data_IF_410816050634
#
_entry.id   IF_410816050634
#
_cell.length_a   1.000
_cell.length_b   1.000
_cell.length_c   1.000
_cell.angle_alpha   90.00
_cell.angle_beta   90.00
_cell.angle_gamma   90.00
#
_symmetry.space_group_name_H-M   'P 1'
#
loop_
_entity.id
_entity.type
_entity.pdbx_description
1 polymer ?
#
# COMPACT_ATOMS: atom_id res chain seq x y z
N UNK A 1 75.38 15.76 20.78
CA UNK A 1 74.42 17.17 20.69
C UNK A 1 73.73 17.30 19.70
N UNK A 2 72.32 16.24 19.79
CA UNK A 2 71.43 16.85 20.45
C UNK A 2 70.80 17.91 19.44
N UNK A 3 69.62 17.46 18.40
CA UNK A 3 68.60 18.37 18.17
C UNK A 3 68.55 19.19 16.74
N UNK A 4 67.70 19.54 16.02
CA UNK A 4 66.46 19.24 16.54
C UNK A 4 65.63 19.62 14.19
N UNK A 5 64.87 18.32 14.03
CA UNK A 5 63.21 19.02 13.49
C UNK A 5 63.00 19.92 12.42
N UNK A 6 62.96 19.26 11.31
CA UNK A 6 61.00 19.32 10.18
C UNK A 6 61.26 18.71 9.48
N UNK A 7 60.09 17.79 10.15
CA UNK A 7 59.21 16.87 10.24
C UNK A 7 57.94 18.06 8.97
N UNK A 8 58.09 18.55 7.80
CA UNK A 8 56.94 18.77 7.27
C UNK A 8 55.91 18.13 6.94
N UNK A 9 55.02 17.99 7.85
CA UNK A 9 53.73 17.05 8.13
C UNK A 9 52.81 17.48 6.36
N UNK A 10 53.03 16.51 5.75
CA UNK A 10 51.75 16.21 4.41
C UNK A 10 50.04 15.33 5.27
N UNK A 11 49.83 17.00 5.56
CA UNK A 11 48.24 16.27 6.09
C UNK A 11 47.44 16.90 4.91
N UNK A 12 46.90 16.20 3.88
CA UNK A 12 46.09 16.11 2.82
C UNK A 12 44.82 15.40 3.75
N UNK A 13 44.13 16.33 3.77
CA UNK A 13 42.91 15.66 4.71
C UNK A 13 42.07 14.65 3.73
N UNK A 14 42.53 13.39 4.02
CA UNK A 14 41.31 12.47 3.19
C UNK A 14 40.04 12.64 3.03
N UNK A 15 39.18 13.35 1.75
CA UNK A 15 38.56 14.01 1.70
C UNK A 15 37.31 12.72 2.12
N UNK A 16 36.88 12.91 2.85
CA UNK A 16 35.47 11.91 3.65
C UNK A 16 34.61 11.30 2.32
N UNK A 17 33.87 10.14 1.87
CA UNK A 17 33.01 10.23 0.77
C UNK A 17 32.30 9.48 1.61
N UNK A 18 30.95 9.87 1.48
CA UNK A 18 29.58 9.22 1.78
C UNK A 18 29.28 8.38 0.79
N UNK A 19 28.91 7.20 1.39
CA UNK A 19 28.28 6.22 0.57
C UNK A 19 26.79 6.83 -0.39
N UNK A 20 26.11 7.67 0.65
CA UNK A 20 25.23 8.56 -0.06
C UNK A 20 26.02 9.80 -0.63
N UNK A 21 25.17 10.65 -1.35
CA UNK A 21 24.74 12.03 -1.80
C UNK A 21 24.61 12.87 -0.68
N UNK A 22 24.37 14.26 -1.20
CA UNK A 22 23.70 15.38 -0.08
C UNK A 22 22.22 14.75 -0.73
N UNK A 23 21.23 14.26 0.19
CA UNK A 23 20.17 13.92 -0.11
C UNK A 23 19.60 12.88 -0.72
N UNK A 24 20.86 12.17 -0.87
CA UNK A 24 20.76 10.71 -1.55
C UNK A 24 21.00 9.47 -0.42
N UNK A 25 20.16 8.64 -0.08
CA UNK A 25 20.57 7.77 0.45
C UNK A 25 21.47 6.19 0.11
N UNK A 26 21.90 5.11 0.18
CA UNK A 26 22.40 4.21 0.33
C UNK A 26 22.16 2.97 0.97
N UNK A 27 21.16 2.31 0.60
CA UNK A 27 20.59 1.03 1.89
C UNK A 27 21.15 -0.40 0.93
N UNK A 28 22.22 -0.97 1.74
CA UNK A 28 22.59 -2.27 1.23
C UNK A 28 21.56 -3.46 1.22
N UNK A 29 22.07 -4.35 -0.05
CA UNK A 29 20.89 -4.73 -0.23
C UNK A 29 20.57 -5.91 0.96
N UNK A 30 21.59 -6.52 1.51
CA UNK A 30 21.58 -7.14 2.79
C UNK A 30 20.07 -6.80 3.55
N UNK A 31 20.02 -5.12 3.74
CA UNK A 31 19.18 -4.88 4.73
C UNK A 31 17.91 -4.66 3.83
N UNK A 32 18.10 -3.94 2.47
CA UNK A 32 16.74 -4.09 0.96
C UNK A 32 16.03 -5.83 1.89
N UNK A 33 16.66 -6.58 1.95
CA UNK A 33 15.77 -8.33 2.14
C UNK A 33 15.84 -8.73 2.77
N UNK A 34 16.18 -7.74 4.42
CA UNK A 34 16.36 -8.27 5.37
C UNK A 34 14.86 -8.29 6.21
N UNK A 35 14.11 -9.14 7.29
CA UNK A 35 13.28 -8.86 7.79
C UNK A 35 13.21 -7.75 9.22
N UNK A 36 12.17 -6.90 8.88
CA UNK A 36 11.83 -5.94 9.63
C UNK A 36 10.52 -4.91 9.32
N UNK A 37 9.94 -4.53 10.41
CA UNK A 37 8.95 -3.87 10.27
C UNK A 37 9.11 -2.30 10.73
N UNK A 38 9.05 -1.36 10.58
CA UNK A 38 9.07 0.04 10.31
C UNK A 38 7.87 0.60 9.70
N UNK A 39 7.52 1.38 10.55
CA UNK A 39 6.06 2.17 9.88
C UNK A 39 6.96 3.27 8.99
N UNK A 40 5.82 3.84 8.61
CA UNK A 40 6.67 5.09 7.32
C UNK A 40 7.38 6.18 7.74
N UNK A 41 7.51 6.52 9.24
CA UNK A 41 8.17 7.63 10.15
C UNK A 41 9.36 7.29 10.15
N UNK A 42 9.78 5.84 10.76
CA UNK A 42 10.45 5.50 11.29
C UNK A 42 11.48 5.09 10.23
N UNK A 43 11.09 4.29 8.76
CA UNK A 43 11.95 4.44 8.00
C UNK A 43 12.16 5.82 7.35
N UNK A 44 11.72 6.92 7.15
CA UNK A 44 12.15 8.31 6.94
C UNK A 44 13.17 8.35 7.63
N UNK A 45 12.84 8.15 9.25
CA UNK A 45 14.48 8.75 10.04
C UNK A 45 15.74 8.18 9.76
N UNK A 46 15.29 6.40 9.17
CA UNK A 46 16.38 5.76 8.72
C UNK A 46 16.69 6.01 7.41
N UNK A 47 15.72 6.54 6.68
CA UNK A 47 16.76 6.78 4.70
C UNK A 47 17.64 8.16 5.04
N UNK A 48 17.40 9.10 6.16
CA UNK A 48 18.42 10.14 7.24
C UNK A 48 19.32 9.48 7.36
N UNK A 49 19.49 8.95 8.49
CA UNK A 49 20.34 7.75 9.11
C UNK A 49 20.90 7.48 7.77
N UNK A 50 20.83 6.58 7.17
CA UNK A 50 21.58 6.21 5.75
C UNK A 50 22.62 7.16 4.91
N UNK A 51 21.90 8.30 4.68
CA UNK A 51 22.41 9.71 3.53
C UNK A 51 23.26 10.33 4.95
N UNK A 52 23.34 9.84 6.03
CA UNK A 52 24.56 10.25 7.19
C UNK A 52 25.99 9.42 6.44
N UNK A 53 25.63 8.50 6.74
CA UNK A 53 26.86 7.36 6.87
C UNK A 53 28.08 7.85 5.58
N UNK A 54 28.83 7.54 6.37
CA UNK A 54 30.50 8.27 5.57
C UNK A 54 31.25 7.03 5.67
N UNK A 55 32.01 6.83 5.16
CA UNK A 55 33.44 5.97 4.96
C UNK A 55 34.28 5.81 6.62
N UNK A 56 33.71 6.96 6.89
CA UNK A 56 34.28 7.15 8.57
C UNK A 56 33.72 5.83 9.58
N UNK A 57 34.06 4.69 9.13
CA UNK A 57 33.28 3.73 10.23
C UNK A 57 33.38 4.06 11.83
N UNK A 58 34.25 4.72 12.13
CA UNK A 58 35.19 4.90 13.53
C UNK A 58 34.16 5.67 14.32
N UNK A 59 33.34 6.83 13.37
CA UNK A 59 32.55 7.76 13.60
C UNK A 59 31.49 7.26 14.76
N UNK A 60 31.42 7.50 15.83
CA UNK A 60 30.58 6.84 16.68
C UNK A 60 29.00 7.58 17.15
N UNK A 61 29.00 8.95 16.54
CA UNK A 61 27.59 9.71 16.76
C UNK A 61 27.36 10.57 15.74
N UNK A 62 25.87 10.73 15.10
CA UNK A 62 25.53 11.17 14.37
C UNK A 62 24.27 12.03 14.79
N UNK A 63 24.07 13.10 14.83
CA UNK A 63 22.88 13.77 14.49
C UNK A 63 21.97 14.55 13.34
N UNK A 64 20.48 14.02 13.51
CA UNK A 64 19.97 14.71 12.37
C UNK A 64 19.29 15.60 13.44
N UNK A 65 19.46 17.03 12.65
CA UNK A 65 18.68 18.78 12.97
C UNK A 65 17.17 18.05 12.59
N UNK A 66 16.18 18.30 13.48
CA UNK A 66 14.66 18.65 13.10
C UNK A 66 14.14 19.07 12.17
N UNK A 67 14.92 20.36 11.80
CA UNK A 67 14.97 21.52 11.23
C UNK A 67 15.34 20.89 9.67
N UNK A 68 16.27 20.29 9.21
CA UNK A 68 16.84 19.52 8.01
C UNK A 68 15.91 18.74 7.74
N UNK A 69 15.15 17.78 8.32
CA UNK A 69 13.91 16.64 8.41
C UNK A 69 12.80 17.96 7.99
N UNK A 70 12.43 19.04 8.83
CA UNK A 70 11.37 19.78 7.81
C UNK A 70 11.45 20.34 6.58
N UNK A 71 12.90 20.24 6.13
CA UNK A 71 12.82 20.39 4.69
C UNK A 71 12.23 19.44 3.82
N UNK A 72 12.76 18.27 4.20
CA UNK A 72 12.41 17.21 3.14
C UNK A 72 10.69 16.66 3.34
N UNK A 73 10.23 16.85 4.29
CA UNK A 73 8.65 17.32 4.53
C UNK A 73 8.40 18.70 3.83
N UNK A 74 7.14 18.33 2.87
CA UNK A 74 6.23 19.55 2.59
C UNK A 74 5.22 19.67 3.61
N UNK A 75 5.85 20.01 4.99
CA UNK A 75 5.20 19.98 6.25
C UNK A 75 4.50 21.62 6.61
N UNK A 76 3.68 22.33 6.33
CA UNK A 76 3.31 23.57 6.78
C UNK A 76 3.60 23.95 8.59
N UNK A 77 3.30 22.58 9.02
CA UNK A 77 3.09 22.53 10.78
C UNK A 77 4.06 22.71 11.42
N UNK A 78 4.56 23.44 11.57
CA UNK A 78 5.87 23.41 12.44
C UNK A 78 5.83 22.30 13.82
N UNK A 79 4.55 22.70 14.38
CA UNK A 79 4.11 22.17 15.87
C UNK A 79 4.42 20.56 16.00
N UNK A 80 3.69 19.76 14.62
CA UNK A 80 3.28 18.73 14.93
C UNK A 80 4.44 18.14 14.66
N UNK A 81 5.15 18.78 13.82
CA UNK A 81 6.48 17.70 12.96
C UNK A 81 7.31 17.13 14.42
N UNK A 82 7.35 17.97 15.33
CA UNK A 82 7.98 17.68 16.52
C UNK A 82 7.74 16.44 17.33
N UNK A 83 6.73 17.02 17.94
CA UNK A 83 6.09 15.79 18.42
C UNK A 83 5.77 14.25 17.73
N UNK A 84 5.73 14.25 16.65
CA UNK A 84 5.52 13.12 16.01
C UNK A 84 6.97 12.55 15.24
N UNK A 85 8.24 13.53 15.45
CA UNK A 85 9.72 13.05 15.84
C UNK A 85 9.99 12.26 16.74
N UNK A 86 9.42 12.98 17.54
CA UNK A 86 9.73 12.11 19.19
C UNK A 86 8.90 10.94 19.43
N UNK A 87 7.41 10.56 19.15
CA UNK A 87 7.03 9.64 18.71
C UNK A 87 7.64 8.61 18.10
N UNK A 88 8.32 8.79 16.98
CA UNK A 88 9.04 8.06 15.75
C UNK A 88 10.16 7.70 16.33
N UNK A 89 11.30 7.88 17.12
CA UNK A 89 12.33 8.14 17.98
C UNK A 89 11.96 6.81 19.30
N UNK A 90 11.01 7.28 19.94
CA UNK A 90 10.50 6.27 21.03
C UNK A 90 10.26 5.15 20.34
N UNK A 91 9.53 4.98 19.13
CA UNK A 91 8.94 3.91 18.69
C UNK A 91 9.90 2.96 18.16
N UNK A 92 11.28 3.70 17.50
CA UNK A 92 12.35 2.92 17.32
C UNK A 92 12.94 2.36 18.21
N UNK A 93 13.10 2.45 19.30
CA UNK A 93 13.43 1.86 20.65
C UNK A 93 13.33 0.24 20.63
N UNK A 94 14.67 -0.19 20.42
CA UNK A 94 14.76 -2.56 20.10
C UNK A 94 14.38 -2.84 19.43
N UNK A 95 13.76 -1.89 18.10
CA UNK A 95 14.04 -1.94 16.81
C UNK A 95 15.05 -2.76 16.46
N UNK A 96 14.92 -3.22 15.15
CA UNK A 96 16.03 -4.21 14.65
C UNK A 96 15.62 -4.98 13.48
N UNK A 97 16.76 -5.73 12.84
CA UNK A 97 16.35 -6.53 11.63
C UNK A 97 17.30 -8.06 11.80
N UNK A 98 16.70 -8.67 11.31
CA UNK A 98 17.28 -9.84 11.21
C UNK A 98 17.73 -10.51 9.98
N UNK A 99 19.26 -11.20 9.94
CA UNK A 99 19.70 -11.78 8.85
C UNK A 99 20.08 -13.49 8.98
N UNK A 100 19.19 -13.79 7.59
CA UNK A 100 19.90 -15.16 8.11
C UNK A 100 21.18 -15.41 8.48
N UNK A 101 21.92 -16.47 8.89
CA UNK A 101 23.25 -16.88 8.86
C UNK A 101 23.26 -18.46 8.27
N UNK A 102 22.32 -18.88 8.24
CA UNK A 102 22.26 -20.85 8.12
C UNK A 102 20.64 -21.02 8.10
N UNK A 103 20.39 -22.11 7.66
CA UNK A 103 19.13 -22.84 7.85
C UNK A 103 18.10 -22.65 9.49
N UNK A 104 18.67 -22.36 10.28
CA UNK A 104 18.38 -22.07 11.44
C UNK A 104 18.83 -21.30 12.05
N UNK A 105 19.54 -20.57 11.72
CA UNK A 105 20.09 -19.59 12.93
C UNK A 105 19.81 -18.02 12.21
N UNK A 106 19.51 -17.04 12.86
CA UNK A 106 19.46 -15.65 12.08
C UNK A 106 19.73 -14.94 13.28
N UNK A 107 21.01 -13.99 13.09
CA UNK A 107 21.15 -12.81 13.93
C UNK A 107 20.48 -11.94 13.13
N UNK A 108 20.09 -10.95 14.87
CA UNK A 108 19.51 -9.98 15.06
C UNK A 108 20.90 -8.73 15.09
N UNK A 109 20.56 -7.77 14.31
CA UNK A 109 20.86 -6.65 14.49
C UNK A 109 19.91 -5.38 14.86
N UNK A 110 20.38 -4.50 16.02
CA UNK A 110 19.56 -3.36 16.34
C UNK A 110 19.87 -2.10 15.54
N UNK A 111 18.63 -2.03 15.12
CA UNK A 111 18.87 -0.50 14.34
C UNK A 111 20.06 0.72 14.81
N UNK A 112 20.16 1.18 16.38
CA UNK A 112 20.65 1.78 17.17
C UNK A 112 20.91 1.40 17.99
N UNK A 113 22.29 1.12 18.38
CA UNK A 113 22.48 0.68 19.69
C UNK A 113 22.15 2.37 21.01
N UNK A 114 22.16 3.16 20.57
CA UNK A 114 21.80 4.28 21.17
C UNK A 114 20.66 5.80 19.93
N UNK A 115 19.60 5.98 20.54
CA UNK A 115 18.77 6.81 19.95
C UNK A 115 17.98 7.55 20.82
N UNK A 116 17.67 9.10 21.00
CA UNK A 116 17.43 9.59 21.50
C UNK A 116 17.77 11.28 21.11
N UNK A 117 15.75 11.62 21.66
CA UNK A 117 15.34 12.72 21.00
C UNK A 117 16.01 13.69 21.78
N UNK A 118 16.48 15.15 21.44
CA UNK A 118 17.26 16.12 22.48
C UNK A 118 16.29 17.53 21.89
N UNK A 119 15.23 17.73 23.02
CA UNK A 119 14.25 18.81 22.82
C UNK A 119 15.21 20.33 23.22
N UNK A 120 14.98 21.10 21.61
CA UNK A 120 16.38 22.33 22.55
C UNK A 120 15.26 23.52 22.81
N UNK A 121 15.75 24.69 23.04
CA UNK A 121 14.75 25.69 24.09
C UNK A 121 14.45 26.66 23.13
N UNK A 122 15.21 26.27 21.86
CA UNK A 122 14.96 27.37 20.73
C UNK A 122 14.09 25.68 19.72
N UNK A 123 12.70 25.36 19.33
CA UNK A 123 12.84 24.15 18.60
C UNK A 123 13.47 23.88 17.64
N UNK A 124 13.90 24.62 16.46
CA UNK A 124 14.49 24.49 15.17
C UNK A 124 16.24 24.05 15.83
N UNK A 125 16.35 24.22 16.79
CA UNK A 125 18.02 23.40 17.59
C UNK A 125 17.43 22.11 18.09
N UNK A 126 16.15 21.52 18.06
CA UNK A 126 15.95 19.85 18.35
C UNK A 126 16.54 19.16 17.56
N UNK A 127 16.86 18.25 17.50
CA UNK A 127 17.96 16.97 17.20
C UNK A 127 17.03 15.56 17.43
N UNK A 128 18.03 14.99 16.71
CA UNK A 128 17.92 13.31 17.35
C UNK A 128 19.29 12.91 17.34
N UNK A 129 20.37 12.00 18.46
CA UNK A 129 20.95 11.92 18.41
C UNK A 129 21.03 10.14 18.49
N UNK A 130 22.08 9.66 17.10
CA UNK A 130 21.83 8.51 17.31
C UNK A 130 23.50 7.55 17.40
N UNK A 131 23.49 6.50 17.99
CA UNK A 131 24.58 5.33 17.59
C UNK A 131 24.35 3.88 17.32
N UNK A 132 24.94 3.61 15.70
CA UNK A 132 24.67 2.54 15.06
C UNK A 132 26.08 1.91 15.94
N UNK A 133 25.70 0.44 15.56
CA UNK A 133 26.98 -1.03 15.83
C UNK A 133 27.80 -0.79 15.15
N UNK A 134 28.74 -1.17 14.98
CA UNK A 134 29.73 -0.89 14.22
C UNK A 134 29.73 -2.01 13.10
N UNK A 135 28.96 -3.07 13.33
CA UNK A 135 29.06 -4.07 12.66
C UNK A 135 27.85 -3.60 11.19
N UNK A 136 26.84 -2.81 11.86
CA UNK A 136 25.88 -1.92 10.90
C UNK A 136 26.46 -1.30 10.10
N UNK A 137 27.56 -0.88 10.83
CA UNK A 137 28.10 0.40 9.80
C UNK A 137 29.20 0.01 8.59
N UNK A 138 29.82 -0.86 9.01
CA UNK A 138 30.87 -1.76 7.82
C UNK A 138 29.56 -2.76 7.53
N UNK A 139 28.73 -2.90 7.22
CA UNK A 139 27.92 -3.75 6.32
C UNK A 139 27.05 -2.92 5.57
N UNK A 140 27.03 -1.59 6.23
CA UNK A 140 26.47 0.07 4.92
C UNK A 140 27.95 0.11 3.95
N UNK A 141 29.05 0.55 4.64
CA UNK A 141 30.14 0.71 3.99
C UNK A 141 30.63 -0.09 3.13
N UNK A 142 30.99 -1.55 3.40
CA UNK A 142 31.66 -2.47 2.90
C UNK A 142 30.77 -2.78 1.46
N UNK A 143 29.55 -2.88 1.36
CA UNK A 143 28.54 -2.94 0.52
C UNK A 143 28.80 -2.78 -0.75
N UNK A 144 28.90 -3.84 -1.93
CA UNK A 144 28.90 -3.36 -3.02
C UNK A 144 27.15 -3.44 -4.01
N UNK A 145 26.14 -3.68 -3.22
CA UNK A 145 25.03 -3.86 -3.71
C UNK A 145 24.26 -3.00 -3.01
N UNK A 146 22.85 -2.38 -4.10
CA UNK A 146 21.87 -1.83 -2.62
C UNK A 146 21.42 -0.56 -3.33
N UNK A 147 20.70 0.04 -2.84
CA UNK A 147 19.37 1.11 -3.43
C UNK A 147 20.08 2.46 -3.07
N UNK A 148 20.22 2.68 -4.31
CA UNK A 148 20.68 4.33 -4.06
C UNK A 148 19.12 5.24 -5.01
N UNK A 149 19.33 5.63 -3.51
CA UNK A 149 17.48 6.80 -3.94
C UNK A 149 17.72 8.31 -3.38
N UNK A 150 16.86 8.88 -4.03
CA UNK A 150 16.90 10.69 -3.36
C UNK A 150 15.76 10.11 -2.11
N UNK A 151 16.20 10.65 -0.86
CA UNK A 151 15.40 10.94 0.60
C UNK A 151 14.32 11.76 0.30
N UNK A 152 14.11 12.42 -0.92
CA UNK A 152 12.86 13.19 -0.83
C UNK A 152 11.55 12.38 -1.87
N UNK A 153 12.32 11.60 -2.50
CA UNK A 153 10.69 10.50 -3.20
C UNK A 153 10.62 9.60 -1.95
N UNK A 154 11.56 9.11 -1.10
CA UNK A 154 11.23 7.65 -0.48
C UNK A 154 10.13 8.60 0.72
N UNK A 155 10.91 10.06 1.51
CA UNK A 155 9.34 10.74 2.41
C UNK A 155 8.28 10.72 2.13
N UNK A 156 7.65 10.91 0.62
CA UNK A 156 6.62 11.12 0.07
C UNK A 156 6.19 10.22 0.08
N UNK A 157 6.19 8.43 0.14
CA UNK A 157 5.88 7.31 0.39
C UNK A 157 4.92 7.29 1.44
N UNK A 158 3.45 7.06 1.55
CA UNK A 158 2.91 7.09 2.42
C UNK A 158 2.72 5.79 3.42
N UNK A 159 3.03 4.74 2.08
CA UNK A 159 2.68 3.02 2.60
C UNK A 159 3.99 2.62 2.84
N UNK A 160 4.10 1.89 4.37
CA UNK A 160 5.24 0.79 4.58
C UNK A 160 5.72 0.04 3.52
N UNK A 161 4.69 -0.11 2.64
CA UNK A 161 5.22 -1.62 1.80
C UNK A 161 5.38 -0.57 0.51
N UNK A 162 4.97 0.66 0.40
CA UNK A 162 5.62 1.18 -1.04
C UNK A 162 6.96 1.80 -1.14
N UNK A 163 7.35 1.95 0.28
CA UNK A 163 8.75 2.59 0.69
C UNK A 163 9.91 0.84 0.44
N UNK A 164 9.32 0.04 1.15
CA UNK A 164 10.13 -1.53 0.99
C UNK A 164 10.00 -1.50 -0.67
N UNK A 165 9.18 -1.78 -1.11
CA UNK A 165 9.00 -1.77 -2.74
C UNK A 165 10.07 -1.03 -3.45
N UNK A 166 9.92 0.35 -3.35
CA UNK A 166 11.02 0.97 -4.24
C UNK A 166 12.47 1.17 -3.48
N UNK A 167 12.84 0.52 -2.58
CA UNK A 167 14.08 0.80 -2.27
C UNK A 167 14.84 -1.17 -2.89
N UNK A 168 13.63 -1.87 -2.86
CA UNK A 168 13.49 -3.18 -3.80
C UNK A 168 13.82 -3.04 -5.14
N UNK A 169 13.16 -1.97 -6.10
CA UNK A 169 13.23 -1.35 -7.40
C UNK A 169 14.43 -0.71 -7.68
N UNK A 170 14.96 0.15 -6.93
CA UNK A 170 15.88 0.79 -6.80
C UNK A 170 17.38 0.11 -6.79
N UNK A 171 17.17 -1.01 -5.91
CA UNK A 171 18.51 -1.86 -5.99
C UNK A 171 18.57 -3.05 -7.09
N UNK A 172 17.24 -3.29 -7.74
CA UNK A 172 16.98 -4.37 -8.87
C UNK A 172 16.93 -3.83 -10.47
N UNK A 173 16.77 -2.65 -10.55
CA UNK A 173 16.47 -1.93 -11.46
C UNK A 173 17.69 -1.87 -12.55
N UNK A 174 18.94 -2.02 -11.83
CA UNK A 174 20.59 -2.53 -12.51
C UNK A 174 21.10 -3.59 -12.77
N UNK A 175 20.45 -4.60 -12.04
CA UNK A 175 20.83 -6.12 -11.70
C UNK A 175 21.34 -6.91 -13.39
N UNK A 176 20.37 -6.74 -14.27
CA UNK A 176 20.57 -7.14 -15.66
C UNK A 176 21.86 -6.11 -16.72
N UNK A 177 21.84 -4.73 -16.26
CA UNK A 177 22.76 -4.08 -17.06
C UNK A 177 23.96 -4.65 -17.42
N UNK A 178 24.39 -5.44 -17.00
CA UNK A 178 25.85 -6.14 -17.57
C UNK A 178 25.61 -7.55 -18.11
N UNK A 179 24.15 -8.04 -18.25
CA UNK A 179 23.97 -8.88 -19.23
C UNK A 179 23.03 -8.59 -20.58
N UNK A 180 23.56 -8.82 -21.98
CA UNK A 180 23.07 -8.00 -22.62
C UNK A 180 21.69 -8.71 -23.18
N UNK A 181 21.62 -10.01 -23.03
CA UNK A 181 20.75 -11.40 -23.10
C UNK A 181 19.54 -10.59 -22.71
N UNK A 182 19.27 -9.78 -21.42
CA UNK A 182 18.12 -9.52 -20.52
C UNK A 182 17.30 -8.31 -20.29
N UNK A 183 16.89 -7.76 -20.34
CA UNK A 183 16.00 -6.31 -20.25
C UNK A 183 16.50 -6.14 -19.28
N UNK A 184 16.81 -4.88 -19.03
CA UNK A 184 16.99 -4.18 -18.08
C UNK A 184 15.84 -3.60 -17.13
N UNK A 185 16.05 -3.67 -15.96
CA UNK A 185 14.46 -3.50 -14.83
C UNK A 185 13.94 -4.29 -14.71
N UNK A 186 13.92 -5.67 -15.34
CA UNK A 186 13.08 -6.80 -15.35
C UNK A 186 13.88 -7.90 -14.62
N UNK A 187 12.50 -8.34 -13.41
CA UNK A 187 12.93 -9.40 -12.83
C UNK A 187 11.83 -9.96 -12.22
N UNK A 188 12.27 -11.54 -11.75
CA UNK A 188 10.74 -12.12 -11.30
C UNK A 188 11.15 -12.31 -9.82
N UNK A 189 10.00 -12.37 -9.34
CA UNK A 189 10.17 -12.70 -7.19
C UNK A 189 9.18 -13.44 -7.20
N UNK A 190 9.79 -14.76 -6.66
CA UNK A 190 8.57 -15.75 -6.21
C UNK A 190 7.27 -14.71 -4.52
N UNK A 191 6.23 -14.82 -4.66
CA UNK A 191 5.19 -14.53 -3.78
C UNK A 191 5.51 -14.55 -2.43
N UNK A 192 6.12 -15.91 -2.23
CA UNK A 192 6.05 -16.30 -0.62
C UNK A 192 7.57 -15.59 -0.64
N UNK A 193 8.81 -15.08 -1.35
CA UNK A 193 10.01 -14.52 -1.32
C UNK A 193 9.66 -12.89 -0.90
N UNK A 194 8.52 -12.46 -1.64
CA UNK A 194 8.17 -10.91 -1.36
C UNK A 194 7.16 -11.03 -0.30
N UNK A 195 6.57 -11.65 -0.03
CA UNK A 195 5.49 -11.92 1.35
C UNK A 195 6.81 -11.62 2.84
N UNK A 196 7.98 -12.39 2.43
CA UNK A 196 8.82 -12.40 3.66
C UNK A 196 9.45 -11.54 3.71
N UNK A 197 9.67 -11.00 2.58
CA UNK A 197 10.99 -9.79 2.66
C UNK A 197 10.11 -8.61 2.76
N UNK A 198 8.87 -8.27 2.85
CA UNK A 198 8.07 -7.19 2.73
C UNK A 198 7.30 -7.38 4.51
N UNK A 199 7.80 -8.11 5.21
CA UNK A 199 7.10 -8.61 6.69
C UNK A 199 6.30 -8.53 6.39
N UNK A 200 4.58 -9.26 5.24
CA UNK A 200 3.61 -9.04 5.56
C UNK A 200 2.98 -10.13 6.90
N UNK A 201 1.99 -9.92 7.20
CA UNK A 201 1.05 -10.79 7.80
C UNK A 201 1.09 -12.23 7.39
N UNK A 202 1.62 -13.20 8.06
CA UNK A 202 1.40 -14.73 7.47
C UNK A 202 -0.09 -15.33 6.78
N UNK A 203 -0.97 -14.45 7.51
CA UNK A 203 -2.38 -14.60 7.14
C UNK A 203 -2.80 -14.13 5.34
N UNK A 204 -1.88 -13.23 5.29
CA UNK A 204 -2.16 -12.41 3.67
C UNK A 204 -2.11 -13.73 2.34
N UNK A 205 -3.16 -13.75 1.57
CA UNK A 205 -3.04 -14.43 0.59
C UNK A 205 -3.07 -13.49 -0.52
N UNK A 206 -2.59 -13.91 -2.00
CA UNK A 206 -2.56 -12.85 -2.99
C UNK A 206 -3.15 -12.09 -3.34
N UNK A 207 -4.39 -12.59 -2.89
CA UNK A 207 -5.46 -11.59 -3.12
C UNK A 207 -5.29 -10.20 -2.17
N UNK A 208 -4.81 -10.53 -1.07
CA UNK A 208 -4.86 -9.42 0.11
C UNK A 208 -3.88 -8.49 -0.17
N UNK A 209 -2.74 -9.09 -0.42
CA UNK A 209 -1.27 -8.75 -0.84
C UNK A 209 -1.55 -8.10 -1.61
N UNK A 210 -2.56 -7.99 -3.23
CA UNK A 210 -2.31 -7.81 -4.34
C UNK A 210 -3.12 -6.27 -3.88
N UNK A 211 -3.92 -6.29 -3.30
CA UNK A 211 -4.75 -5.37 -2.35
C UNK A 211 -4.29 -4.24 -1.86
N UNK A 212 -3.63 -4.48 -0.77
CA UNK A 212 -2.73 -3.80 0.26
C UNK A 212 -1.53 -3.30 0.47
N UNK A 213 -0.75 -4.06 -0.75
CA UNK A 213 0.44 -3.93 -0.84
C UNK A 213 0.85 -3.76 -2.47
N UNK A 214 0.57 -4.14 -3.11
CA UNK A 214 0.72 -4.30 -4.60
C UNK A 214 0.46 -2.80 -4.99
N UNK A 215 -0.95 -2.77 -5.37
CA UNK A 215 -1.78 -1.84 -5.36
C UNK A 215 -1.79 -0.23 -5.06
N UNK A 216 -1.51 -0.55 -3.88
CA UNK A 216 -1.47 0.75 -3.12
C UNK A 216 0.34 0.98 -3.59
N UNK A 217 1.21 0.13 -3.66
CA UNK A 217 2.36 0.72 -3.56
C UNK A 217 2.68 1.32 -5.26
N UNK A 218 1.95 1.17 -6.26
CA UNK A 218 1.91 1.18 -7.99
C UNK A 218 1.26 2.74 -7.79
N UNK A 219 0.82 2.70 -7.25
CA UNK A 219 -0.41 4.29 -7.29
C UNK A 219 0.71 5.40 -6.73
N UNK A 220 1.73 4.90 -5.81
CA UNK A 220 2.78 6.32 -4.68
C UNK A 220 3.90 5.93 -6.07
N UNK A 221 4.00 4.86 -5.54
CA UNK A 221 5.29 4.85 -6.72
C UNK A 221 5.41 5.69 -8.09
N UNK A 222 4.68 4.97 -8.90
CA UNK A 222 4.47 5.25 -10.09
C UNK A 222 4.34 7.00 -10.34
N UNK A 223 3.29 7.27 -9.09
CA UNK A 223 2.65 8.66 -9.00
C UNK A 223 3.62 9.74 -8.08
N UNK A 224 4.44 9.43 -7.82
CA UNK A 224 5.60 10.30 -6.94
C UNK A 224 6.96 10.28 -6.59
N UNK A 225 7.49 8.87 -7.41
CA UNK A 225 9.14 8.88 -7.40
C UNK A 225 9.58 8.98 -8.92
N UNK A 226 11.01 8.92 -9.13
CA UNK A 226 11.83 9.00 -10.02
C UNK A 226 11.97 7.12 -10.56
N UNK A 227 10.98 6.85 -10.34
CA UNK A 227 11.09 5.42 -11.19
C UNK A 227 9.28 5.47 -11.71
N UNK A 228 8.93 4.67 -12.38
CA UNK A 228 7.88 3.72 -12.58
C UNK A 228 7.55 2.12 -12.87
N UNK A 229 7.10 2.13 -12.86
CA UNK A 229 6.59 0.02 -12.69
C UNK A 229 5.39 -0.72 -13.00
N UNK A 230 5.75 -1.50 -13.62
CA UNK A 230 4.75 -2.45 -13.77
C UNK A 230 4.94 -4.51 -13.48
N UNK A 231 4.20 -4.82 -13.91
CA UNK A 231 3.93 -6.13 -13.07
C UNK A 231 3.44 -7.03 -13.71
N UNK A 232 3.70 -8.32 -14.15
CA UNK A 232 2.91 -9.40 -14.40
C UNK A 232 2.80 -10.67 -13.73
N UNK A 233 1.47 -10.88 -14.14
CA UNK A 233 1.50 -12.65 -12.92
C UNK A 233 1.65 -13.97 -13.38
N UNK A 234 2.61 -14.34 -12.91
CA UNK A 234 3.01 -15.66 -13.40
C UNK A 234 2.15 -17.06 -12.23
N UNK A 235 1.49 -17.32 -13.32
CA UNK A 235 0.47 -18.39 -12.88
C UNK A 235 0.94 -19.62 -12.98
N UNK A 236 0.28 -20.70 -11.88
CA UNK A 236 1.43 -21.87 -12.02
C UNK A 236 0.25 -23.02 -10.86
N UNK A 237 0.72 -24.32 -10.63
CA UNK A 237 -0.12 -24.91 -9.81
C UNK A 237 1.12 -24.80 -8.62
N UNK A 238 -0.04 -24.31 -7.74
CA UNK A 238 0.79 -24.05 -6.18
C UNK A 238 0.57 -25.57 -5.42
N UNK A 239 1.80 -25.65 -4.56
CA UNK A 239 1.69 -26.29 -3.20
C UNK A 239 0.08 -27.13 -2.90
N UNK A 240 -0.73 -26.45 -2.79
CA UNK A 240 -2.20 -27.04 -2.57
C UNK A 240 -3.18 -27.72 -3.96
N UNK A 241 -2.21 -28.03 -5.14
CA UNK A 241 -2.54 -28.05 -6.32
C UNK A 241 -3.50 -27.22 -7.30
N UNK A 242 -3.99 -26.48 -6.39
CA UNK A 242 -4.92 -25.27 -7.29
C UNK A 242 -4.19 -24.55 -8.10
N UNK A 243 -4.67 -23.86 -8.65
CA UNK A 243 -4.52 -22.63 -9.85
C UNK A 243 -4.00 -21.68 -8.84
N UNK A 244 -2.90 -20.75 -9.16
CA UNK A 244 -2.43 -19.74 -8.78
C UNK A 244 -1.15 -19.33 -9.40
N UNK A 245 -1.12 -17.86 -8.30
CA UNK A 245 0.37 -16.95 -8.79
C UNK A 245 1.19 -17.27 -7.94
N UNK A 246 2.51 -17.97 -8.44
CA UNK A 246 3.23 -18.25 -8.10
C UNK A 246 4.51 -17.11 -7.76
N UNK A 247 4.48 -16.21 -8.73
CA UNK A 247 5.67 -15.14 -8.92
C UNK A 247 4.94 -13.84 -9.55
N UNK A 248 5.95 -12.54 -9.62
CA UNK A 248 5.24 -11.52 -10.16
C UNK A 248 6.69 -11.16 -10.81
N UNK A 249 6.73 -10.88 -12.17
CA UNK A 249 7.63 -10.39 -13.15
C UNK A 249 7.42 -8.63 -13.22
N UNK A 250 8.57 -8.07 -12.77
CA UNK A 250 8.29 -6.33 -12.70
C UNK A 250 8.91 -5.98 -13.52
N UNK A 251 8.50 -4.89 -13.99
CA UNK A 251 9.08 -3.84 -15.21
C UNK A 251 9.36 -2.84 -14.50
N UNK A 252 10.57 -2.44 -14.51
CA UNK A 252 10.91 -0.84 -13.52
C UNK A 252 11.66 -0.13 -14.55
N UNK A 253 11.10 1.11 -14.90
CA UNK A 253 12.03 2.36 -15.70
C UNK A 253 12.30 3.43 -14.91
N UNK A 254 13.50 3.38 -15.08
CA UNK A 254 13.91 4.70 -14.72
C UNK A 254 13.38 6.22 -15.56
N UNK A 255 12.68 7.26 -14.70
CA UNK A 255 12.40 8.26 -15.65
C UNK A 255 13.57 9.50 -15.44
N UNK A 256 13.41 9.66 -16.27
CA UNK A 256 14.76 10.86 -16.60
C UNK A 256 14.35 11.76 -15.63
N UNK A 257 15.67 12.83 -15.27
CA UNK A 257 15.51 13.86 -14.27
C UNK A 257 14.34 14.98 -14.88
N UNK A 258 14.30 14.85 -16.12
CA UNK A 258 13.65 16.04 -16.53
C UNK A 258 12.40 15.56 -17.12
N UNK A 259 12.15 14.48 -16.61
CA UNK A 259 10.50 13.94 -17.00
C UNK A 259 9.86 14.48 -15.63
N UNK A 260 9.07 15.00 -15.80
CA UNK A 260 8.30 15.19 -14.83
C UNK A 260 7.54 14.43 -13.89
N UNK A 261 8.38 13.86 -12.58
CA UNK A 261 7.85 13.30 -11.42
C UNK A 261 8.98 14.01 -10.50
N UNK A 262 9.58 14.95 -10.44
CA UNK A 262 9.61 15.54 -9.03
C UNK A 262 8.14 15.92 -8.59
N UNK A 263 7.70 16.05 -7.76
CA UNK A 263 6.66 16.57 -6.85
C UNK A 263 7.21 17.63 -7.09
N UNK A 264 6.76 18.85 -7.99
CA UNK A 264 6.64 20.41 -7.87
C UNK A 264 6.46 21.18 -9.33
N UNK A 265 5.15 21.04 -9.59
CA UNK A 265 4.88 22.32 -10.34
C UNK A 265 3.40 21.86 -10.49
N UNK A 266 2.81 20.77 -10.87
CA UNK A 266 1.51 20.54 -10.68
C UNK A 266 0.69 20.29 -9.20
N UNK A 267 1.48 19.94 -8.34
CA UNK A 267 1.22 20.20 -7.04
C UNK A 267 1.05 21.35 -6.42
N UNK A 268 1.81 22.01 -6.21
CA UNK A 268 1.92 23.57 -5.98
C UNK A 268 0.80 24.56 -6.78
N UNK A 269 0.18 24.48 -7.74
CA UNK A 269 -0.53 24.51 -8.94
C UNK A 269 -1.80 24.29 -8.39
N UNK A 270 -2.09 22.81 -8.57
CA UNK A 270 -3.53 22.47 -7.67
C UNK A 270 -3.36 22.70 -6.06
N UNK A 271 -3.17 22.57 -5.61
CA UNK A 271 -2.96 23.17 -3.76
C UNK A 271 -3.36 24.72 -3.83
N UNK A 272 -2.94 25.35 -5.06
CA UNK A 272 -2.45 26.93 -4.64
C UNK A 272 -3.88 27.26 -4.95
N UNK A 273 -4.49 26.86 -6.39
CA UNK A 273 -5.81 26.94 -6.76
C UNK A 273 -7.07 26.47 -5.77
N UNK A 274 -6.64 25.85 -4.52
CA UNK A 274 -7.89 25.47 -4.12
C UNK A 274 -7.78 25.63 -2.38
N UNK A 275 -7.27 26.72 -1.75
CA UNK A 275 -7.15 27.88 -0.45
C UNK A 275 -8.29 27.76 0.02
N UNK A 276 -10.01 27.60 -0.49
CA UNK A 276 -10.73 27.17 0.02
C UNK A 276 -10.88 26.18 0.86
N UNK A 277 -10.62 25.19 0.47
CA UNK A 277 -10.33 23.66 1.03
C UNK A 277 -9.77 24.03 2.59
N UNK A 278 -8.38 24.13 1.73
CA UNK A 278 -7.57 24.29 3.29
C UNK A 278 -8.15 25.22 4.38
N UNK A 279 -8.39 26.65 3.95
CA UNK A 279 -9.65 26.92 5.14
C UNK A 279 -10.43 26.23 5.83
N UNK A 280 -11.09 25.15 5.67
CA UNK A 280 -12.04 23.74 6.21
C UNK A 280 -11.31 23.18 7.62
N UNK A 281 -9.74 23.11 6.89
CA UNK A 281 -8.91 22.44 8.27
C UNK A 281 -8.44 21.19 8.08
N UNK A 282 -8.49 21.03 6.62
CA UNK A 282 -8.12 19.84 5.83
C UNK A 282 -5.98 19.94 5.70
N UNK A 283 -5.76 19.00 5.91
CA UNK A 283 -3.88 18.76 6.13
C UNK A 283 -3.66 18.99 4.51
N UNK A 284 -2.77 19.23 3.86
CA UNK A 284 -2.19 19.03 2.50
C UNK A 284 -2.11 17.51 1.75
N UNK A 285 -2.00 16.39 2.78
CA UNK A 285 -2.23 15.23 2.74
C UNK A 285 -3.55 14.52 2.20
N UNK A 286 -4.39 15.38 2.80
CA UNK A 286 -6.23 15.54 2.68
C UNK A 286 -6.55 15.80 1.68
N UNK A 287 -6.06 17.10 1.64
CA UNK A 287 -6.60 18.25 0.34
C UNK A 287 -6.40 17.33 -1.09
N UNK A 288 -4.62 16.82 -1.45
CA UNK A 288 -4.37 15.79 -2.09
C UNK A 288 -5.27 14.53 -2.46
N UNK A 289 -5.67 13.80 -1.59
CA UNK A 289 -6.49 12.62 -1.59
C UNK A 289 -7.77 13.44 -1.85
N UNK A 290 -8.92 14.20 -1.58
CA UNK A 290 -9.64 15.00 -1.31
C UNK A 290 -9.40 15.40 -3.79
N UNK A 291 -9.23 16.15 -3.93
CA UNK A 291 -8.55 16.95 -5.06
C UNK A 291 -8.21 15.98 -6.12
N UNK A 292 -7.30 14.61 -5.77
CA UNK A 292 -6.81 13.45 -6.67
C UNK A 292 -8.31 12.99 -7.06
N UNK A 293 -8.91 12.15 -6.05
CA UNK A 293 -10.36 11.74 -6.15
C UNK A 293 -11.30 12.77 -6.85
N UNK A 294 -11.56 13.94 -6.83
CA UNK A 294 -12.28 14.91 -7.87
C UNK A 294 -11.71 15.02 -9.20
N UNK A 295 -10.47 15.04 -9.36
CA UNK A 295 -9.98 15.26 -10.64
C UNK A 295 -9.94 13.82 -11.45
N UNK A 296 -9.96 12.55 -10.83
CA UNK A 296 -10.02 10.97 -10.85
C UNK A 296 -11.28 11.03 -11.83
N UNK A 297 -12.44 11.37 -10.93
CA UNK A 297 -13.70 11.25 -11.52
C UNK A 297 -14.33 12.39 -12.13
N UNK A 298 -13.49 13.50 -12.31
CA UNK A 298 -14.15 14.45 -13.67
C UNK A 298 -15.21 15.24 -12.76
N UNK A 299 -15.20 15.91 -11.54
CA UNK A 299 -15.77 16.36 -10.10
C UNK A 299 -15.38 17.88 -10.60
N UNK A 300 -16.50 19.14 -10.65
CA UNK A 300 -16.28 20.42 -10.81
C UNK A 300 -15.78 20.91 -9.88
N UNK A 301 -15.36 21.85 -9.37
CA UNK A 301 -15.01 23.05 -8.25
C UNK A 301 -16.51 23.32 -7.81
N UNK A 302 -17.57 23.30 -7.74
CA UNK A 302 -18.99 23.46 -7.52
C UNK A 302 -19.32 21.84 -6.64
N UNK A 303 -19.19 21.53 -7.14
CA UNK A 303 -19.23 20.22 -6.88
C UNK A 303 -18.59 19.47 -5.33
N UNK A 304 -17.49 20.04 -5.50
CA UNK A 304 -16.62 20.19 -4.50
C UNK A 304 -16.55 20.67 -3.32
N UNK A 305 -17.24 21.96 -3.71
CA UNK A 305 -17.26 22.93 -2.21
C UNK A 305 -19.04 22.35 -1.81
N UNK A 306 -19.77 21.64 -2.69
CA UNK A 306 -20.97 20.84 -2.03
C UNK A 306 -20.67 19.68 -0.87
N UNK A 307 -20.31 18.98 -2.08
CA UNK A 307 -19.82 17.83 -0.75
C UNK A 307 -19.02 17.89 0.32
N UNK A 308 -17.93 19.32 0.09
CA UNK A 308 -17.25 19.29 1.42
C UNK A 308 -18.26 20.50 2.95
N UNK A 309 -19.36 20.44 2.55
CA UNK A 309 -20.22 21.35 3.05
C UNK A 309 -21.15 20.30 3.58
N UNK A 310 -21.55 19.28 2.96
CA UNK A 310 -22.11 18.30 3.81
C UNK A 310 -21.09 17.25 4.58
N UNK A 311 -20.04 17.21 4.15
CA UNK A 311 -19.13 16.18 5.14
C UNK A 311 -18.69 17.41 6.36
N UNK A 312 -18.75 18.74 6.19
CA UNK A 312 -18.74 19.56 7.60
C UNK A 312 -19.76 19.63 8.28
N UNK A 313 -21.06 19.22 7.86
CA UNK A 313 -22.14 19.24 9.16
C UNK A 313 -22.36 17.56 9.22
N UNK A 314 -21.96 16.82 8.07
CA UNK A 314 -21.88 15.63 8.90
C UNK A 314 -21.23 14.62 10.03
N UNK A 315 -21.82 14.31 10.93
CA UNK A 315 -20.85 13.53 11.98
C UNK A 315 -20.58 12.06 11.54
N UNK A 316 -19.09 12.34 11.21
CA UNK A 316 -18.22 11.26 10.89
C UNK A 316 -16.90 10.96 11.24
N UNK A 317 -16.30 9.84 11.67
CA UNK A 317 -15.45 9.45 12.04
C UNK A 317 -14.10 10.13 11.45
N UNK A 318 -14.40 9.96 9.82
CA UNK A 318 -13.03 10.57 9.15
C UNK A 318 -13.97 11.12 7.91
N UNK A 319 -13.50 12.55 7.78
CA UNK A 319 -13.93 13.75 6.94
C UNK A 319 -13.25 13.61 5.61
N UNK A 320 -11.98 13.28 5.89
CA UNK A 320 -11.55 12.81 4.67
C UNK A 320 -11.99 11.29 3.71
N UNK A 321 -12.30 10.77 4.28
CA UNK A 321 -12.77 9.18 3.97
C UNK A 321 -13.91 9.85 3.72
N UNK A 322 -14.82 10.24 4.08
CA UNK A 322 -16.49 10.41 3.38
C UNK A 322 -16.45 11.40 1.71
N UNK A 323 -15.27 12.47 2.32
CA UNK A 323 -14.91 13.38 1.44
C UNK A 323 -14.65 12.96 -0.09
N UNK A 324 -12.92 11.89 -0.21
CA UNK A 324 -12.98 11.07 -0.91
C UNK A 324 -14.32 10.27 -1.58
N UNK A 325 -14.89 9.55 -1.00
CA UNK A 325 -16.36 8.39 -1.02
C UNK A 325 -17.60 9.85 -1.86
N UNK A 326 -17.64 10.92 -1.82
CA UNK A 326 -18.55 11.43 -2.35
C UNK A 326 -17.87 12.22 -4.15
N UNK A 327 -16.29 12.25 -3.92
CA UNK A 327 -15.62 12.45 -5.23
C UNK A 327 -16.04 11.47 -6.06
N UNK A 328 -16.06 10.26 -5.29
CA UNK A 328 -16.28 8.90 -6.24
C UNK A 328 -17.10 8.51 -6.77
N UNK A 329 -18.21 8.58 -5.99
CA UNK A 329 -19.94 8.20 -5.74
C UNK A 329 -20.76 9.06 -5.99
N UNK A 330 -20.56 10.37 -5.96
CA UNK A 330 -21.49 11.23 -5.93
C UNK A 330 -21.99 11.51 -4.57
N UNK A 331 -22.48 12.70 -4.06
CA UNK A 331 -23.61 12.31 -2.86
C UNK A 331 -25.51 12.53 -3.01
N UNK A 332 -25.61 11.75 -2.16
CA UNK A 332 -27.55 12.12 -2.05
C UNK A 332 -27.88 13.54 -1.51
N UNK A 333 -28.27 14.69 -1.95
CA UNK A 333 -28.88 15.67 -1.17
C UNK A 333 -30.04 15.17 0.15
N UNK A 334 -29.64 15.15 1.02
CA UNK A 334 -30.79 14.69 2.11
C UNK A 334 -31.30 16.28 2.07
N UNK A 335 -32.95 15.92 1.63
CA UNK A 335 -33.72 17.50 1.85
C UNK A 335 -33.68 18.03 2.94
N UNK A 336 -33.08 19.02 2.91
CA UNK A 336 -33.37 20.08 4.33
C UNK A 336 -34.20 21.37 3.55
N UNK A 337 -35.25 21.08 3.94
CA UNK A 337 -36.45 22.29 3.81
C UNK A 337 -37.72 21.89 2.87
N UNK A 338 -38.48 21.16 3.88
CA UNK A 338 -39.94 21.77 3.02
C UNK A 338 -40.53 23.50 3.48
N UNK A 339 -40.43 23.91 2.00
CA UNK A 339 -41.65 25.13 2.00
C UNK A 339 -42.73 24.58 1.16
N UNK A 340 -43.64 24.78 1.57
CA UNK A 340 -45.03 24.29 0.92
C UNK A 340 -45.16 26.11 0.05
N UNK A 341 -45.29 25.89 -1.29
CA UNK A 341 -46.42 26.54 -2.18
C UNK A 341 -46.20 25.40 -3.52
N UNK A 342 -47.83 25.16 -3.08
CA UNK A 342 -48.64 24.73 -4.59
C UNK A 342 -48.55 23.96 -5.72
N UNK A 343 -49.05 23.10 -6.09
CA UNK A 343 -49.09 22.23 -7.65
C UNK A 343 -50.34 23.11 -8.34
N UNK A 344 -49.65 22.92 -9.46
CA UNK A 344 -50.18 21.99 -10.98
C UNK A 344 -49.90 22.08 -11.94
N UNK A 345 -49.70 21.03 -13.41
CA UNK A 345 -49.77 19.53 -13.27
C UNK A 345 -49.27 19.44 -14.23
N UNK A 346 -48.49 18.22 -14.70
CA UNK A 346 -48.14 17.51 -15.45
C UNK A 346 -47.62 17.64 -17.29
N UNK A 347 -47.20 17.59 -17.30
CA UNK A 347 -46.81 16.41 -18.64
C UNK A 347 -45.77 15.84 -18.75
N UNK A 348 -45.71 14.18 -19.51
CA UNK A 348 -44.85 13.25 -19.60
C UNK A 348 -44.52 13.32 -21.14
N UNK A 349 -43.35 12.76 -20.94
CA UNK A 349 -42.43 11.92 -22.17
C UNK A 349 -41.49 10.86 -21.95
N UNK A 350 -41.67 9.43 -21.99
CA UNK A 350 -40.81 8.34 -21.52
C UNK A 350 -39.33 8.81 -22.17
N UNK A 351 -38.77 7.90 -21.14
CA UNK A 351 -37.75 7.23 -21.76
C UNK A 351 -37.47 6.41 -20.75
N UNK A 352 -38.27 5.46 -20.34
CA UNK A 352 -37.64 4.33 -19.09
C UNK A 352 -36.09 3.54 -19.86
N UNK A 353 -35.30 2.79 -18.52
CA UNK A 353 -34.63 1.93 -18.59
C UNK A 353 -34.67 1.27 -17.53
N UNK A 354 -35.37 -0.19 -17.28
CA UNK A 354 -35.08 -0.97 -16.71
C UNK A 354 -34.24 -1.47 -15.16
N UNK A 355 -34.58 -1.40 -14.11
CA UNK A 355 -33.98 -1.29 -12.77
C UNK A 355 -34.42 -1.65 -11.46
N UNK A 356 -35.77 -1.94 -12.08
CA UNK A 356 -36.63 -2.25 -10.83
C UNK A 356 -37.68 -3.67 -10.70
N UNK A 357 -37.13 -4.29 -10.49
CA UNK A 357 -38.08 -5.82 -10.32
C UNK A 357 -37.78 -6.66 -9.33
N UNK A 358 -37.71 -5.98 -8.29
CA UNK A 358 -37.25 -6.79 -6.44
C UNK A 358 -38.46 -6.61 -5.91
N UNK A 359 -39.37 -7.78 -5.85
CA UNK A 359 -40.60 -7.76 -4.51
C UNK A 359 -39.85 -7.43 -3.27
N UNK A 360 -39.80 -6.36 -2.59
CA UNK A 360 -39.97 -6.30 -1.09
C UNK A 360 -40.50 -7.23 -0.29
N UNK A 361 -40.36 -8.23 0.09
CA UNK A 361 -40.81 -8.89 1.14
C UNK A 361 -41.55 -8.40 2.91
N UNK A 362 -42.54 -7.72 2.30
CA UNK A 362 -43.26 -7.05 3.93
C UNK A 362 -42.91 -7.80 4.68
N UNK A 363 -42.04 -8.17 5.56
CA UNK A 363 -42.09 -8.66 6.82
C UNK A 363 -43.48 -8.14 8.34
N UNK A 364 -43.99 -8.62 8.72
CA UNK A 364 -44.86 -8.44 10.17
C UNK A 364 -43.78 -8.52 11.28
N UNK A 365 -43.39 -7.85 11.85
CA UNK A 365 -42.70 -7.52 12.92
C UNK A 365 -42.94 -8.36 14.11
N UNK A 366 -44.87 -8.17 14.43
CA UNK A 366 -45.15 -8.53 15.34
C UNK A 366 -45.27 -10.12 15.59
N UNK A 367 -45.32 -10.83 14.49
CA UNK A 367 -45.21 -12.39 14.16
C UNK A 367 -43.76 -12.47 14.47
N UNK A 368 -42.43 -11.92 13.92
CA UNK A 368 -41.40 -11.89 14.19
C UNK A 368 -41.26 -12.33 15.78
N UNK A 369 -41.75 -11.09 16.48
CA UNK A 369 -41.38 -10.39 17.99
C UNK A 369 -42.15 -11.57 18.65
N UNK A 370 -43.22 -12.68 18.20
CA UNK A 370 -43.72 -13.71 19.22
C UNK A 370 -43.24 -14.53 18.99
N UNK A 371 -42.37 -15.17 17.66
CA UNK A 371 -42.02 -16.33 17.31
C UNK A 371 -40.31 -16.19 17.99
N UNK A 372 -39.95 -15.56 18.37
CA UNK A 372 -38.61 -15.22 19.30
C UNK A 372 -38.82 -14.87 20.82
N UNK A 373 -39.88 -14.63 21.26
CA UNK A 373 -40.28 -14.66 22.74
C UNK A 373 -40.79 -16.67 23.20
N UNK A 374 -41.23 -16.62 21.97
CA UNK A 374 -41.63 -18.26 22.86
C UNK A 374 -40.68 -19.55 22.60
N UNK A 375 -39.11 -19.09 22.44
CA UNK A 375 -38.07 -19.91 22.25
C UNK A 375 -37.43 -20.16 23.45
N UNK A 376 -38.05 -20.34 24.83
CA UNK A 376 -37.57 -19.52 25.89
C UNK A 376 -37.94 -20.89 27.48
N UNK A 377 -38.57 -22.03 26.69
CA UNK A 377 -38.35 -22.98 28.48
C UNK A 377 -38.00 -24.24 27.50
N UNK A 378 -37.21 -24.96 27.89
CA UNK A 378 -37.29 -26.18 28.07
C UNK A 378 -37.20 -27.13 29.04
N UNK A 379 -37.89 -28.42 28.80
CA UNK A 379 -37.42 -29.84 29.47
C UNK A 379 -38.21 -31.17 28.73
N UNK A 380 -37.46 -32.03 28.07
CA UNK A 380 -37.18 -33.36 28.64
C UNK A 380 -38.77 -34.30 27.89
N UNK A 381 -38.37 -34.93 27.33
CA UNK A 381 -38.43 -36.32 27.17
C UNK A 381 -39.43 -36.94 27.26
N UNK A 382 -40.31 -37.99 26.97
CA UNK A 382 -40.19 -39.47 26.61
C UNK A 382 -40.66 -40.05 25.56
N UNK A 383 -40.21 -41.40 25.20
CA UNK A 383 -39.66 -42.12 23.59
C UNK A 383 -40.80 -43.16 23.74
N UNK A 384 -41.26 -43.20 22.15
CA UNK A 384 -41.47 -44.73 21.22
C UNK A 384 -41.87 -44.56 19.91
N UNK A 385 -41.85 -44.20 18.67
CA UNK A 385 -40.62 -45.76 18.23
C UNK A 385 -40.26 -45.98 16.65
N UNK A 386 -39.74 -45.89 16.18
CA UNK A 386 -39.45 -46.46 14.89
C UNK A 386 -39.05 -45.79 13.95
N UNK A 387 -37.90 -46.06 13.35
CA UNK A 387 -37.52 -46.04 12.16
C UNK A 387 -37.53 -45.12 10.75
N UNK A 388 -35.92 -44.30 10.85
CA UNK A 388 -35.43 -44.57 9.40
C UNK A 388 -34.03 -43.72 9.78
N UNK A 389 -33.16 -45.30 9.49
CA UNK A 389 -31.70 -45.11 9.15
C UNK A 389 -30.88 -43.86 8.07
N UNK A 390 -30.05 -43.48 8.22
CA UNK A 390 -28.61 -42.26 7.63
C UNK A 390 -28.65 -43.07 6.41
N UNK A 391 -28.32 -42.06 5.83
CA UNK A 391 -27.51 -42.20 4.76
C UNK A 391 -26.77 -40.68 4.14
N UNK A 392 -25.48 -40.63 4.57
CA UNK A 392 -24.41 -40.06 3.85
C UNK A 392 -24.27 -39.79 2.48
N UNK A 393 -24.55 -38.57 2.00
CA UNK A 393 -24.83 -38.29 0.93
C UNK A 393 -22.64 -38.42 -0.04
N UNK A 394 -21.92 -39.86 -0.07
CA UNK A 394 -21.45 -39.29 -0.83
C UNK A 394 -21.41 -39.15 -2.22
N UNK A 395 -20.41 -38.07 -2.41
CA UNK A 395 -20.15 -38.05 -4.22
C UNK A 395 -19.55 -38.61 -5.09
N UNK A 396 -20.53 -39.28 -5.35
CA UNK A 396 -20.08 -40.68 -7.09
C UNK A 396 -19.82 -39.60 -7.83
N UNK A 397 -18.64 -40.26 -8.55
CA UNK A 397 -18.55 -40.13 -9.73
C UNK A 397 -19.35 -40.31 -10.54
N UNK A 398 -20.07 -39.76 -11.66
CA UNK A 398 -21.12 -40.74 -13.01
C UNK A 398 -20.39 -40.68 -14.05
N UNK A 399 -20.72 -42.24 -14.52
CA UNK A 399 -19.38 -42.03 -15.66
C UNK A 399 -20.01 -41.87 -16.81
N UNK A 400 -19.49 -41.46 -18.00
CA UNK A 400 -20.04 -41.42 -19.04
C UNK A 400 -21.36 -41.78 -19.87
N UNK A 401 -21.42 -43.38 -19.79
CA UNK A 401 -22.54 -43.85 -20.27
C UNK A 401 -23.49 -43.82 -19.25
N UNK A 402 -23.65 -43.60 -18.21
CA UNK A 402 -24.51 -43.03 -17.20
C UNK A 402 -25.32 -42.09 -17.58
N UNK A 403 -24.57 -41.04 -17.55
CA UNK A 403 -24.80 -39.68 -18.32
C UNK A 403 -25.86 -39.72 -19.85
N UNK A 404 -25.11 -40.72 -20.53
CA UNK A 404 -25.54 -40.70 -22.03
C UNK A 404 -26.91 -41.65 -21.84
N UNK A 405 -27.31 -42.41 -20.93
CA UNK A 405 -28.59 -43.41 -20.51
C UNK A 405 -29.14 -42.45 -20.24
N UNK A 406 -29.08 -41.49 -19.34
CA UNK A 406 -29.66 -40.56 -18.02
C UNK A 406 -30.24 -39.34 -19.35
N UNK A 407 -29.32 -39.01 -20.13
CA UNK A 407 -29.61 -37.92 -21.59
C UNK A 407 -30.58 -38.68 -22.61
N UNK A 408 -30.60 -40.19 -22.51
CA UNK A 408 -31.43 -40.63 -23.74
C UNK A 408 -33.22 -40.66 -22.97
N UNK A 409 -33.28 -40.45 -22.08
CA UNK A 409 -34.90 -40.00 -21.44
C UNK A 409 -35.52 -38.90 -21.26
N UNK A 410 -34.77 -37.91 -21.58
CA UNK A 410 -35.58 -36.31 -21.37
C UNK A 410 -35.33 -35.45 -22.62
N UNK A 411 -36.36 -35.70 -23.52
CA UNK A 411 -36.49 -34.97 -24.98
C UNK A 411 -36.16 -33.48 -24.34
N UNK A 412 -36.22 -32.94 -24.02
CA UNK A 412 -35.72 -31.53 -23.91
C UNK A 412 -34.39 -31.05 -23.88
N UNK A 413 -33.44 -32.13 -23.08
CA UNK A 413 -31.85 -32.15 -23.26
C UNK A 413 -31.19 -32.60 -24.78
N UNK A 414 -32.55 -33.29 -25.20
CA UNK A 414 -31.56 -34.06 -26.22
C UNK A 414 -32.00 -32.55 -27.73
N UNK A 415 -33.32 -31.55 -27.31
CA UNK A 415 -33.28 -30.74 -28.20
C UNK A 415 -32.42 -29.50 -28.18
N UNK A 416 -31.65 -29.10 -27.15
CA UNK A 416 -31.33 -28.10 -26.90
C UNK A 416 -29.74 -28.83 -26.93
N UNK A 417 -28.89 -29.97 -26.79
CA UNK A 417 -28.07 -29.91 -27.41
C UNK A 417 -28.03 -30.33 -29.06
N UNK A 418 -29.17 -30.68 -29.69
CA UNK A 418 -29.02 -30.48 -30.93
C UNK A 418 -29.12 -29.51 -31.60
N UNK A 419 -29.77 -28.25 -30.44
CA UNK A 419 -30.10 -26.49 -31.05
C UNK A 419 -28.07 -25.74 -31.03
N UNK A 420 -27.41 -26.59 -30.11
CA UNK A 420 -26.27 -26.29 -29.89
C UNK A 420 -25.58 -26.25 -30.70
N UNK A 421 -25.43 -27.98 -31.35
CA UNK A 421 -24.98 -28.46 -32.11
C UNK A 421 -24.96 -27.76 -33.83
N UNK A 422 -26.06 -27.68 -34.43
CA UNK A 422 -26.74 -26.56 -35.06
C UNK A 422 -25.83 -24.98 -35.21
N UNK A 423 -25.95 -24.71 -33.84
CA UNK A 423 -25.10 -23.20 -33.31
C UNK A 423 -23.02 -23.37 -33.92
N UNK A 424 -22.72 -24.53 -33.27
CA UNK A 424 -21.43 -24.86 -33.59
C UNK A 424 -21.32 -25.35 -35.52
N UNK A 425 -22.06 -25.95 -36.11
CA UNK A 425 -21.40 -26.45 -37.23
C UNK A 425 -22.24 -25.34 -38.58
N UNK A 426 -23.16 -24.29 -37.63
CA UNK A 426 -23.52 -22.87 -38.91
C UNK A 426 -22.44 -21.71 -38.71
N UNK A 427 -21.21 -21.70 -38.54
CA UNK A 427 -19.88 -20.56 -38.89
C UNK A 427 -19.36 -21.29 -39.96
N UNK A 428 -19.55 -21.39 -41.00
CA UNK A 428 -18.80 -21.63 -42.41
C UNK A 428 -19.51 -21.83 -43.55
N UNK A 429 -20.01 -20.83 -43.84
CA UNK A 429 -19.91 -19.94 -45.53
C UNK A 429 -21.46 -19.07 -45.62
N UNK A 430 -21.10 -17.78 -45.58
CA UNK A 430 -20.94 -16.74 -46.53
C UNK A 430 -20.31 -15.50 -46.27
#
# INVERSE_FOLDING_TARGET
>A
MAKKSETTSQNEKKKIRKKGGNEVAFRPQSIVEARYNLDRRQNDIMDIAFGMIDDQVDKKEYSIRVADVKEYYNIEDKSHAYRFLKQAVESLEGKGFKLKKDEDTSIFYPWFSKITYVRAKNEENSHIDFKMDDDLKRMIVESRRGAYYSIRYAINLSNKYAKRLYYLFQDRKNWNLKNPDLETGVFTIAIEELLRMLDCPKSYKYTDFKRYVIKPSMEQINGSTDIYFEYEENRGKLKSGQKGVLSLTFHVTQLNPNSKVVADAAFYEITSQHVEIRKRGYQDAEVRDILSMAKRYNRDDQFIQEALEIVDHSKCESKVGLACYFMKNGYNPLSAGRQLEKETPLKTAEHASSYHNFHQRNYDYDELEKNLLNQGISKETKQTDMIEEEKTTEKREISFEELQSMMAGNPQLQQEIASLLEKMNGTGKK
#
